data_IF_950734984669
#
_entry.id   IF_950734984669
#
_cell.length_a   1.000
_cell.length_b   1.000
_cell.length_c   1.000
_cell.angle_alpha   90.00
_cell.angle_beta   90.00
_cell.angle_gamma   90.00
#
_symmetry.space_group_name_H-M   'P 1'
#
loop_
_entity.id
_entity.type
_entity.pdbx_description
1 polymer ?
#
# COMPACT_ATOMS: atom_id res chain seq x y z
N UNK A 1 -7.94 23.57 0.84
CA UNK A 1 -7.97 22.49 1.32
C UNK A 1 -9.79 22.40 1.83
N UNK A 2 -10.37 21.29 1.53
CA UNK A 2 -11.76 21.35 2.06
C UNK A 2 -12.35 20.99 3.54
N UNK A 3 -13.51 21.20 3.79
CA UNK A 3 -14.00 21.55 5.26
C UNK A 3 -13.43 20.13 5.75
N UNK A 4 -14.24 18.84 4.82
CA UNK A 4 -14.16 17.16 5.23
C UNK A 4 -12.52 16.72 5.52
N UNK A 5 -11.90 17.34 4.90
CA UNK A 5 -10.29 16.96 5.56
C UNK A 5 -9.50 17.34 6.22
N UNK A 6 -10.36 19.05 6.40
CA UNK A 6 -9.71 19.66 7.58
C UNK A 6 -10.03 18.72 9.16
N UNK A 7 -11.75 18.78 9.17
CA UNK A 7 -12.49 18.68 10.30
C UNK A 7 -11.64 17.73 10.59
N UNK A 8 -11.25 16.36 9.99
CA UNK A 8 -11.13 14.68 10.20
C UNK A 8 -9.72 15.56 10.69
N UNK A 9 -8.94 15.55 9.99
CA UNK A 9 -7.43 16.29 10.39
C UNK A 9 -7.38 16.52 11.87
N UNK A 10 -7.89 18.09 11.91
CA UNK A 10 -7.64 18.45 13.35
C UNK A 10 -8.61 17.79 14.68
N UNK A 11 -9.12 17.17 13.94
CA UNK A 11 -10.19 16.00 14.97
C UNK A 11 -9.32 14.89 15.74
N UNK A 12 -8.43 14.54 14.64
CA UNK A 12 -7.48 13.75 14.99
C UNK A 12 -6.09 13.70 15.99
N UNK A 13 -5.66 15.22 15.25
CA UNK A 13 -4.02 15.66 15.75
C UNK A 13 -4.84 16.00 17.49
N UNK A 14 -5.99 16.30 17.75
CA UNK A 14 -5.94 17.03 18.78
C UNK A 14 -5.97 16.01 20.15
N UNK A 15 -5.80 14.68 19.51
CA UNK A 15 -5.40 13.39 20.43
C UNK A 15 -3.36 13.66 20.16
N UNK A 16 -2.92 14.05 19.44
CA UNK A 16 -0.90 14.30 19.50
C UNK A 16 -0.76 14.74 20.58
N UNK A 17 0.48 14.39 21.03
CA UNK A 17 1.26 14.42 22.63
C UNK A 17 -0.02 14.27 23.39
N UNK A 18 -0.66 13.81 23.49
CA UNK A 18 -2.11 13.56 25.07
C UNK A 18 -0.76 11.72 25.70
N UNK A 19 -0.82 11.17 24.84
CA UNK A 19 0.09 9.50 25.34
C UNK A 19 1.71 9.66 24.35
N UNK A 20 2.76 9.78 25.12
CA UNK A 20 3.51 8.72 24.11
C UNK A 20 4.05 7.66 23.74
N UNK A 21 3.16 6.41 24.76
CA UNK A 21 3.13 5.11 24.06
C UNK A 21 1.85 4.85 23.04
N UNK A 22 0.88 5.87 23.12
CA UNK A 22 0.05 5.60 21.73
C UNK A 22 0.42 6.55 20.46
N UNK A 23 1.18 7.64 20.69
CA UNK A 23 1.98 7.74 19.56
C UNK A 23 2.98 7.41 19.07
N UNK A 24 3.55 6.82 19.90
CA UNK A 24 5.17 5.93 19.57
C UNK A 24 4.36 4.39 19.01
N UNK A 25 3.11 4.14 19.87
CA UNK A 25 2.69 2.70 18.90
C UNK A 25 1.87 2.99 17.62
N UNK A 26 1.38 4.45 17.19
CA UNK A 26 0.92 4.75 15.90
C UNK A 26 1.82 4.95 14.69
N UNK A 27 2.90 5.85 15.59
CA UNK A 27 4.14 5.54 14.42
C UNK A 27 5.36 4.49 13.72
N UNK A 28 4.78 3.42 15.34
CA UNK A 28 5.30 1.79 15.00
C UNK A 28 4.67 1.12 13.54
N UNK A 29 3.51 1.26 14.40
CA UNK A 29 2.47 1.04 12.58
C UNK A 29 2.37 1.39 11.42
N UNK A 30 3.14 2.57 11.06
CA UNK A 30 3.01 3.37 10.17
C UNK A 30 4.41 2.69 9.70
N UNK A 31 5.72 2.92 10.12
CA UNK A 31 7.07 2.64 10.03
C UNK A 31 7.22 1.20 9.99
N UNK A 32 6.78 0.38 10.53
CA UNK A 32 7.33 -0.88 10.60
C UNK A 32 6.80 -1.92 9.69
N UNK A 33 7.56 -2.35 8.88
CA UNK A 33 7.14 -2.96 7.34
C UNK A 33 6.42 -4.52 7.66
N UNK A 34 6.90 -5.19 8.50
CA UNK A 34 5.90 -6.01 9.01
C UNK A 34 4.27 -5.92 9.70
N UNK A 35 4.24 -5.03 10.44
CA UNK A 35 2.35 -4.57 10.51
C UNK A 35 2.14 -3.99 9.03
N UNK A 36 2.64 -2.97 8.55
CA UNK A 36 2.18 -2.20 7.48
C UNK A 36 1.57 -3.12 6.55
N UNK A 37 2.73 -4.13 5.72
CA UNK A 37 2.42 -4.33 4.70
C UNK A 37 2.77 -6.15 5.00
N UNK A 38 3.60 -6.35 5.55
CA UNK A 38 3.71 -8.18 5.77
C UNK A 38 2.46 -8.79 6.53
N UNK A 39 1.45 -8.30 7.28
CA UNK A 39 0.01 -9.30 7.65
C UNK A 39 -0.56 -9.11 6.28
N UNK A 40 -1.11 -8.25 5.80
CA UNK A 40 -1.54 -8.29 4.38
C UNK A 40 -1.00 -9.66 3.39
N UNK A 41 0.07 -9.41 2.84
CA UNK A 41 0.95 -10.29 1.97
C UNK A 41 1.09 -12.14 3.13
N UNK A 42 1.14 -12.02 4.66
CA UNK A 42 0.92 -13.09 4.94
C UNK A 42 -0.28 -14.05 4.97
N UNK A 43 -1.35 -13.05 4.80
CA UNK A 43 -3.18 -13.39 3.98
C UNK A 43 -3.08 -13.85 2.36
N UNK A 44 -2.52 -13.34 1.93
CA UNK A 44 -2.05 -13.75 0.34
C UNK A 44 -1.40 -14.97 0.52
N UNK A 45 -0.13 -15.47 0.97
CA UNK A 45 0.10 -16.19 1.41
C UNK A 45 -0.54 -17.66 1.90
N UNK A 46 -1.43 -17.26 2.93
CA UNK A 46 -2.50 -18.21 3.51
C UNK A 46 -2.93 -18.87 2.78
N UNK A 47 -4.01 -17.49 1.91
CA UNK A 47 -5.04 -17.98 1.23
C UNK A 47 -4.28 -18.67 -0.34
N UNK A 48 -3.18 -18.79 -0.19
CA UNK A 48 -2.46 -19.38 -1.46
C UNK A 48 -2.07 -21.12 -1.73
N UNK A 49 -1.94 -20.97 -0.24
CA UNK A 49 -1.95 -22.38 0.20
C UNK A 49 -3.07 -23.31 0.78
N UNK A 50 -4.37 -22.31 1.01
CA UNK A 50 -5.64 -22.87 1.41
C UNK A 50 -6.04 -24.16 0.84
N UNK A 51 -6.26 -24.98 1.70
CA UNK A 51 -7.22 -26.59 0.95
C UNK A 51 -8.23 -25.95 0.30
N UNK A 52 -8.37 -26.03 -1.22
CA UNK A 52 -9.90 -25.57 -1.81
C UNK A 52 -9.99 -26.51 -2.89
N UNK A 53 -11.27 -26.36 -3.17
CA UNK A 53 -11.59 -27.56 -4.30
C UNK A 53 -11.23 -26.56 -5.51
N UNK A 54 -11.18 -25.60 -5.48
CA UNK A 54 -11.05 -24.56 -7.09
C UNK A 54 -9.73 -23.22 -6.73
N UNK A 55 -8.33 -24.64 -6.13
CA UNK A 55 -7.33 -23.94 -6.25
C UNK A 55 -6.04 -23.80 -6.72
N UNK A 56 -6.64 -23.92 -8.39
CA UNK A 56 -5.83 -23.10 -9.67
C UNK A 56 -6.84 -22.08 -9.72
N UNK A 57 -8.14 -21.98 -9.79
CA UNK A 57 -8.71 -20.52 -9.82
C UNK A 57 -8.25 -19.96 -9.06
N UNK A 58 -8.41 -20.34 -7.81
CA UNK A 58 -7.50 -19.39 -6.44
C UNK A 58 -6.05 -18.21 -6.75
N UNK A 59 -5.63 -19.30 -7.17
CA UNK A 59 -4.13 -18.79 -7.58
C UNK A 59 -3.59 -18.10 -8.34
N UNK A 60 -4.84 -18.21 -9.63
CA UNK A 60 -4.88 -17.37 -10.92
C UNK A 60 -5.25 -16.00 -10.59
N UNK A 61 -6.25 -15.87 -9.70
CA UNK A 61 -7.07 -14.67 -8.89
C UNK A 61 -5.90 -13.68 -8.51
N UNK A 62 -5.47 -14.61 -7.61
CA UNK A 62 -3.83 -13.74 -6.59
C UNK A 62 -2.58 -13.67 -7.06
N UNK A 63 -2.73 -13.84 -8.20
CA UNK A 63 -1.35 -13.71 -9.19
C UNK A 63 -2.11 -12.10 -10.20
N UNK A 64 -2.95 -12.41 -10.59
CA UNK A 64 -4.09 -11.63 -11.10
C UNK A 64 -4.18 -9.91 -10.00
N UNK A 65 -4.14 -10.02 -8.70
CA UNK A 65 -4.16 -9.36 -7.69
C UNK A 65 -2.68 -8.64 -7.28
N UNK A 66 -1.98 -9.41 -7.46
CA UNK A 66 -0.53 -8.79 -7.21
C UNK A 66 -0.38 -8.24 -8.33
N UNK A 67 -0.58 -8.42 -9.66
CA UNK A 67 -0.61 -7.30 -10.77
C UNK A 67 -1.43 -6.17 -10.92
N UNK A 68 -2.38 -6.21 -10.37
CA UNK A 68 -3.25 -5.28 -9.90
C UNK A 68 -2.72 -4.25 -9.23
N UNK A 69 -2.18 -4.29 -7.78
CA UNK A 69 -1.50 -4.33 -7.23
C UNK A 69 -0.57 -3.12 -7.17
N UNK A 70 0.88 -3.98 -8.42
CA UNK A 70 1.42 -2.80 -9.61
C UNK A 70 1.65 -1.94 -9.99
N UNK A 71 0.44 -2.31 -10.60
CA UNK A 71 -0.63 -1.35 -11.86
C UNK A 71 -1.12 0.01 -10.63
N UNK A 72 -1.41 -0.23 -9.80
CA UNK A 72 -2.39 0.82 -8.56
C UNK A 72 -0.80 1.41 -8.13
N UNK A 73 0.17 1.05 -7.83
CA UNK A 73 1.04 1.90 -7.37
C UNK A 73 1.52 3.25 -8.42
N UNK A 74 1.68 2.31 -9.65
CA UNK A 74 2.43 2.89 -10.78
C UNK A 74 1.01 4.11 -11.18
N UNK A 75 0.06 4.05 -11.15
CA UNK A 75 -1.02 5.01 -11.41
C UNK A 75 -1.28 5.98 -10.28
N UNK A 76 -1.34 5.61 -8.96
CA UNK A 76 -0.83 6.40 -7.74
C UNK A 76 -0.06 7.49 -7.73
N UNK A 77 1.29 6.79 -8.46
CA UNK A 77 2.46 7.66 -8.15
C UNK A 77 2.34 8.47 -9.50
N UNK A 78 1.78 7.78 -10.84
CA UNK A 78 1.80 8.77 -12.26
C UNK A 78 0.67 9.51 -11.73
N UNK A 79 -0.19 9.71 -10.73
CA UNK A 79 -1.05 11.15 -10.87
C UNK A 79 -0.39 11.98 -9.97
N UNK A 80 0.61 11.44 -8.55
CA UNK A 80 0.82 12.28 -7.64
C UNK A 80 1.81 12.88 -8.30
N UNK A 81 2.23 12.76 -9.64
CA UNK A 81 3.31 13.60 -10.22
C UNK A 81 2.40 14.35 -11.92
N UNK A 82 1.50 14.00 -12.10
CA UNK A 82 0.65 15.11 -13.34
C UNK A 82 -0.37 15.65 -12.38
N UNK A 83 -0.68 15.66 -11.22
CA UNK A 83 -1.86 16.31 -10.94
C UNK A 83 -0.80 17.63 -10.04
N UNK A 84 -2.06 18.78 -9.80
CA UNK A 84 -1.49 19.97 -8.83
C UNK A 84 -0.66 19.32 -7.63
N UNK A 85 0.70 19.79 -7.35
CA UNK A 85 1.45 19.46 -6.07
C UNK A 85 0.27 20.00 -4.65
N UNK A 86 0.29 19.04 -3.75
CA UNK A 86 -0.57 18.88 -2.58
C UNK A 86 0.33 18.84 -1.17
N UNK A 87 0.36 19.57 -0.73
CA UNK A 87 0.88 19.31 0.82
C UNK A 87 0.47 18.87 1.40
N UNK A 88 1.38 18.36 2.17
CA UNK A 88 1.17 16.63 3.50
C UNK A 88 0.11 17.72 4.88
N UNK A 89 -0.87 17.22 5.17
CA UNK A 89 -1.27 17.81 6.89
C UNK A 89 0.00 18.52 7.60
N UNK A 90 0.65 17.46 7.99
CA UNK A 90 1.67 18.05 8.52
C UNK A 90 2.89 18.99 8.82
N UNK A 91 2.59 19.91 7.36
CA UNK A 91 3.99 21.22 6.62
C UNK A 91 2.82 21.98 6.54
N UNK A 92 1.52 22.05 6.65
CA UNK A 92 0.49 22.82 5.79
C UNK A 92 0.50 23.95 7.41
N UNK A 93 0.80 25.24 7.22
CA UNK A 93 0.70 26.32 8.73
C UNK A 93 -0.73 26.49 9.24
N UNK A 94 -1.50 26.79 8.49
CA UNK A 94 -3.04 26.87 8.26
C UNK A 94 -3.71 25.84 9.68
N UNK A 95 -3.29 24.81 9.56
CA UNK A 95 -3.57 23.45 10.64
C UNK A 95 -3.31 23.70 11.95
N UNK A 96 -2.14 24.57 11.64
CA UNK A 96 -1.36 24.06 12.76
C UNK A 96 -1.35 22.84 13.64
N UNK A 97 -0.65 21.65 13.02
CA UNK A 97 -0.67 20.75 13.33
C UNK A 97 0.67 20.10 13.80
N UNK A 98 0.43 19.89 15.28
CA UNK A 98 1.07 19.04 16.45
C UNK A 98 1.62 17.64 16.47
N UNK A 99 3.04 18.08 15.82
CA UNK A 99 3.53 16.65 15.62
C UNK A 99 3.42 15.34 16.82
N UNK A 100 3.22 14.22 16.76
CA UNK A 100 2.76 13.38 17.47
C UNK A 100 4.38 12.87 17.90
N UNK A 101 4.36 12.27 19.22
CA UNK A 101 5.86 12.06 19.88
C UNK A 101 6.38 10.20 19.06
N UNK A 102 7.59 10.87 18.22
CA UNK A 102 8.35 9.70 17.76
C UNK A 102 8.07 9.94 16.29
N UNK A 103 7.34 11.19 15.76
CA UNK A 103 7.12 11.28 14.22
C UNK A 103 8.00 11.87 13.36
N UNK A 104 8.79 11.24 12.53
CA UNK A 104 9.73 11.66 11.83
C UNK A 104 8.50 12.14 10.38
N UNK A 105 9.37 13.06 9.44
CA UNK A 105 8.32 13.11 8.25
C UNK A 105 8.94 12.08 7.31
N UNK A 106 10.26 12.14 7.49
CA UNK A 106 10.84 10.35 6.60
C UNK A 106 11.37 10.58 5.42
N UNK A 107 11.28 12.60 4.82
CA UNK A 107 11.57 13.17 3.73
C UNK A 107 10.32 13.25 2.85
N UNK A 108 9.52 13.26 3.58
CA UNK A 108 8.29 13.06 2.31
C UNK A 108 7.69 14.36 2.02
N UNK A 109 8.01 15.35 2.61
CA UNK A 109 8.10 16.74 2.68
C UNK A 109 7.83 17.04 0.58
N UNK A 110 8.66 16.65 0.27
CA UNK A 110 8.65 16.86 -1.49
C UNK A 110 7.80 16.33 -2.17
N UNK A 111 6.89 15.36 -1.62
CA UNK A 111 6.24 14.48 -2.91
C UNK A 111 4.81 15.00 -1.51
N UNK A 112 3.90 14.87 -3.44
CA UNK A 112 2.59 15.08 -3.24
C UNK A 112 1.69 14.38 -2.51
N UNK A 113 0.92 14.59 -1.31
CA UNK A 113 0.03 13.56 -0.54
C UNK A 113 -1.26 13.24 -1.28
N UNK A 114 -1.78 13.53 -2.51
CA UNK A 114 -2.53 12.37 -3.24
C UNK A 114 -2.00 12.37 -4.66
N UNK A 115 -2.85 10.88 -4.61
CA UNK A 115 -3.36 10.46 -3.89
C UNK A 115 -2.57 9.42 -3.04
N UNK A 116 -2.65 8.62 -2.02
CA UNK A 116 -2.18 7.39 -1.17
C UNK A 116 -2.01 6.38 -1.68
N UNK A 117 -0.52 5.78 -2.06
CA UNK A 117 0.14 4.53 -2.61
C UNK A 117 -0.79 3.52 -1.60
N UNK A 118 -0.07 3.89 -0.33
CA UNK A 118 0.04 2.90 0.56
C UNK A 118 -1.61 2.31 0.49
N UNK A 119 -2.40 3.12 0.35
CA UNK A 119 -4.13 3.01 -0.10
C UNK A 119 -4.60 2.13 -0.88
N UNK A 120 -3.89 2.55 -2.25
CA UNK A 120 -3.88 2.31 -3.70
C UNK A 120 -3.23 0.87 -3.19
N UNK A 121 -2.40 0.14 -3.22
CA UNK A 121 -1.57 -1.27 -2.88
C UNK A 121 -2.48 -2.13 -1.83
N UNK A 122 -2.86 -1.40 -0.70
CA UNK A 122 -3.44 -2.51 0.02
C UNK A 122 -5.04 -2.58 0.03
N UNK A 123 -5.55 -1.64 -0.49
CA UNK A 123 -7.03 -1.95 -0.24
C UNK A 123 -7.22 -2.89 -1.99
N UNK A 124 -6.42 -2.44 -2.81
CA UNK A 124 -6.24 -3.51 -3.86
C UNK A 124 -6.24 -5.01 -3.31
N UNK A 125 -4.69 -5.06 -2.54
CA UNK A 125 -4.56 -6.63 -2.50
C UNK A 125 -5.93 -7.20 -0.94
N UNK A 126 -6.47 -6.35 -0.34
CA UNK A 126 -7.46 -6.76 0.25
C UNK A 126 -8.78 -7.06 -0.38
N UNK A 127 -8.98 -6.01 -1.39
CA UNK A 127 -10.22 -6.19 -1.57
C UNK A 127 -10.10 -7.95 -3.28
N UNK A 128 -9.06 -7.72 -3.76
CA UNK A 128 -8.63 -9.22 -4.03
C UNK A 128 -8.73 -10.50 -3.43
N UNK A 129 -8.72 -10.51 -2.21
CA UNK A 129 -8.39 -11.35 -1.26
C UNK A 129 -9.92 -12.04 -0.69
N UNK A 130 -10.65 -10.81 -0.42
CA UNK A 130 -12.16 -10.61 -0.78
C UNK A 130 -12.86 -11.61 -1.36
N UNK A 131 -12.47 -11.19 -2.89
CA UNK A 131 -13.08 -11.98 -3.85
C UNK A 131 -12.82 -13.73 -3.90
N UNK A 132 -11.77 -13.99 -3.21
CA UNK A 132 -11.63 -15.52 -2.95
C UNK A 132 -12.02 -15.83 -1.64
N UNK A 133 -11.73 -15.26 -0.69
CA UNK A 133 -12.20 -15.21 0.40
C UNK A 133 -12.89 -14.36 1.45
N UNK A 134 -14.24 -14.36 1.42
CA UNK A 134 -14.76 -12.81 1.59
C UNK A 134 -14.33 -12.93 3.61
N UNK A 135 -14.56 -13.73 4.57
CA UNK A 135 -14.17 -13.62 5.45
C UNK A 135 -12.56 -13.17 5.92
N UNK A 136 -11.48 -13.52 4.91
CA UNK A 136 -10.08 -12.94 5.03
C UNK A 136 -10.46 -11.62 4.27
N UNK A 137 -11.07 -11.31 3.25
CA UNK A 137 -11.09 -10.12 2.43
C UNK A 137 -11.47 -8.85 3.41
N UNK A 138 -12.97 -9.41 4.58
CA UNK A 138 -13.71 -7.96 5.06
C UNK A 138 -12.48 -8.24 6.27
N UNK A 139 -11.69 -9.29 7.15
CA UNK A 139 -10.86 -8.84 7.77
C UNK A 139 -9.43 -8.15 7.56
N UNK A 140 -9.16 -8.61 6.44
CA UNK A 140 -8.40 -7.42 5.29
C UNK A 140 -8.36 -5.85 5.08
N UNK A 141 -9.46 -5.77 4.86
CA UNK A 141 -10.15 -4.46 4.08
C UNK A 141 -10.03 -3.34 6.05
N UNK A 142 -10.61 -3.90 7.05
CA UNK A 142 -10.76 -3.61 8.16
C UNK A 142 -9.29 -3.40 8.89
N UNK A 143 -8.28 -4.39 8.70
CA UNK A 143 -7.01 -3.93 8.97
C UNK A 143 -6.18 -3.17 7.87
N UNK A 144 -6.19 -2.87 7.09
CA UNK A 144 -5.83 -2.10 6.03
C UNK A 144 -6.22 -0.84 6.36
N UNK A 145 -7.50 -0.24 6.92
CA UNK A 145 -8.13 1.01 7.28
C UNK A 145 -7.58 1.38 8.49
N UNK A 146 -7.74 -0.19 9.25
CA UNK A 146 -7.66 0.72 10.81
C UNK A 146 -5.92 0.85 10.96
N UNK A 147 -4.98 -0.41 10.27
CA UNK A 147 -3.52 -0.32 10.99
C UNK A 147 -2.89 0.53 10.08
N UNK A 148 -3.28 0.59 8.25
CA UNK A 148 -2.62 1.22 7.59
C UNK A 148 -2.93 2.65 7.38
N UNK A 149 -4.67 2.91 7.11
CA UNK A 149 -4.69 4.26 6.71
C UNK A 149 -4.75 5.20 8.09
N UNK A 150 -5.28 4.60 9.07
CA UNK A 150 -5.49 5.54 9.90
C UNK A 150 -4.29 6.26 10.64
N UNK A 151 -2.91 5.17 10.59
CA UNK A 151 -1.37 5.71 11.29
C UNK A 151 -1.45 6.81 10.51
N UNK A 152 -1.96 6.59 8.77
CA UNK A 152 -1.61 7.56 8.13
C UNK A 152 -2.38 9.44 8.45
N UNK A 153 -3.05 9.32 8.42
CA UNK A 153 -4.25 10.66 9.05
C UNK A 153 -3.55 11.23 10.12
N UNK A 154 -3.21 9.98 11.11
CA UNK A 154 -3.03 10.63 12.74
C UNK A 154 -1.61 11.46 12.78
N UNK A 155 -0.34 10.84 12.28
CA UNK A 155 0.50 11.29 11.33
C UNK A 155 0.88 12.43 10.62
N UNK A 156 -0.41 12.89 9.82
CA UNK A 156 -0.53 14.09 9.35
C UNK A 156 0.32 13.53 7.92
N UNK A 157 0.48 12.43 7.77
CA UNK A 157 0.64 12.07 5.97
C UNK A 157 0.34 12.41 5.21
N UNK A 158 -1.23 12.16 5.37
CA UNK A 158 -2.13 11.91 4.18
C UNK A 158 -3.57 12.56 5.03
N UNK A 159 -4.53 13.38 4.22
CA UNK A 159 -5.96 13.41 3.98
C UNK A 159 -6.51 12.10 4.02
N UNK A 160 -7.48 12.60 4.83
CA UNK A 160 -9.11 11.57 4.23
C UNK A 160 -9.03 11.10 3.02
N UNK A 161 -9.33 12.14 2.07
CA UNK A 161 -9.62 12.43 0.54
C UNK A 161 -8.22 11.18 -0.24
N UNK A 162 -7.07 11.98 0.30
CA UNK A 162 -5.96 10.69 0.10
C UNK A 162 -5.97 9.41 -0.40
N UNK A 163 -6.52 8.68 1.26
CA UNK A 163 -6.61 7.62 0.84
C UNK A 163 -8.13 7.09 0.55
N UNK A 164 -9.26 7.75 0.48
CA UNK A 164 -10.02 7.51 -0.44
C UNK A 164 -9.86 7.20 -2.18
N UNK A 165 -8.94 7.98 -2.45
CA UNK A 165 -8.58 8.28 -3.71
C UNK A 165 -7.70 7.43 -4.17
N UNK A 166 -6.39 6.58 -2.83
CA UNK A 166 -5.73 5.94 -3.11
C UNK A 166 -6.87 4.30 -3.09
N UNK A 167 -7.92 4.03 -2.38
CA UNK A 167 -8.53 3.23 -1.91
C UNK A 167 -9.82 2.69 -3.65
N UNK A 168 -9.68 3.74 -3.58
CA UNK A 168 -11.05 3.78 -5.32
C UNK A 168 -10.23 3.11 -6.14
N UNK A 169 -8.79 3.94 -6.52
CA UNK A 169 -7.52 2.87 -7.79
C UNK A 169 -7.47 1.82 -7.30
N UNK A 170 -6.90 1.69 -6.00
CA UNK A 170 -6.73 0.09 -5.62
C UNK A 170 -7.91 -1.01 -5.66
N UNK A 171 -9.42 -0.74 -5.53
CA UNK A 171 -10.33 -1.73 -5.37
C UNK A 171 -10.65 -1.70 -6.88
N UNK A 172 -10.84 -0.44 -7.81
CA UNK A 172 -11.30 -0.73 -9.43
C UNK A 172 -10.36 -1.60 -9.74
N UNK A 173 -9.30 -1.63 -9.79
CA UNK A 173 -7.88 -2.44 -10.37
C UNK A 173 -8.33 -3.55 -10.07
N UNK A 174 -8.53 -3.72 -8.50
CA UNK A 174 -8.91 -5.27 -7.92
C UNK A 174 -10.07 -5.82 -8.83
N UNK A 175 -11.22 -4.97 -9.17
CA UNK A 175 -12.37 -5.56 -9.79
C UNK A 175 -12.10 -6.29 -11.26
N UNK A 176 -11.24 -5.04 -11.82
CA UNK A 176 -11.07 -5.37 -13.55
C UNK A 176 -9.77 -6.58 -13.65
N UNK A 177 -8.96 -6.82 -12.92
CA UNK A 177 -8.02 -7.99 -12.31
C UNK A 177 -8.75 -9.20 -12.29
N UNK A 178 -10.04 -9.07 -12.19
CA UNK A 178 -10.67 -10.43 -12.25
C UNK A 178 -11.37 -10.71 -13.96
N UNK A 179 -11.30 -9.84 -14.20
CA UNK A 179 -11.94 -9.95 -16.43
C UNK A 179 -11.55 -10.91 -16.52
N UNK A 180 -12.09 -11.95 -17.28
CA UNK A 180 -11.62 -13.24 -17.79
C UNK A 180 -10.64 -12.59 -18.70
N UNK A 181 -10.26 -12.04 -19.48
CA UNK A 181 -8.75 -11.38 -19.99
C UNK A 181 -7.61 -12.03 -19.35
N UNK A 182 -7.71 -11.29 -17.65
CA UNK A 182 -6.23 -11.40 -16.94
C UNK A 182 -6.32 -12.97 -16.42
N UNK A 183 -7.60 -13.15 -16.04
CA UNK A 183 -7.45 -14.89 -15.65
C UNK A 183 -6.63 -15.64 -16.72
N UNK A 184 -7.37 -15.44 -18.04
CA UNK A 184 -6.82 -16.42 -19.38
C UNK A 184 -5.57 -16.12 -19.37
N UNK A 185 -4.90 -15.00 -19.18
CA UNK A 185 -3.25 -14.18 -19.47
C UNK A 185 -2.94 -15.44 -18.34
N UNK A 186 -3.07 -15.07 -16.75
CA UNK A 186 -2.31 -16.15 -15.76
C UNK A 186 -2.78 -17.31 -16.16
N UNK A 187 -3.51 -18.16 -16.09
CA UNK A 187 -4.19 -19.44 -17.27
C UNK A 187 -2.50 -19.66 -17.94
N UNK A 188 -2.71 -18.79 -19.01
CA UNK A 188 -1.45 -19.84 -20.20
C UNK A 188 -0.30 -19.14 -19.68
N UNK A 189 0.25 -18.11 -18.93
CA UNK A 189 1.51 -17.46 -19.43
C UNK A 189 2.29 -17.89 -17.69
N UNK A 190 1.58 -17.83 -16.55
CA UNK A 190 2.32 -18.01 -14.99
C UNK A 190 1.84 -19.50 -14.72
N UNK A 191 0.72 -19.92 -15.05
CA UNK A 191 0.32 -21.39 -14.02
C UNK A 191 1.46 -22.22 -15.02
N UNK A 192 1.66 -22.44 -15.64
CA UNK A 192 2.63 -23.36 -16.48
C UNK A 192 4.04 -22.98 -16.07
N UNK A 193 4.13 -21.89 -15.75
CA UNK A 193 5.34 -21.76 -15.01
C UNK A 193 5.54 -21.95 -13.73
N UNK A 194 4.49 -21.80 -12.66
CA UNK A 194 4.14 -22.69 -11.46
C UNK A 194 4.51 -24.26 -11.75
N UNK A 195 3.97 -25.00 -12.33
CA UNK A 195 4.10 -26.09 -12.49
C UNK A 195 5.26 -26.45 -12.93
N UNK A 196 5.95 -26.11 -14.00
CA UNK A 196 7.30 -26.84 -14.44
C UNK A 196 8.66 -26.59 -13.61
N UNK A 197 8.29 -25.42 -13.55
CA UNK A 197 9.42 -24.81 -12.67
C UNK A 197 9.13 -23.95 -11.17
N UNK A 198 8.59 -24.87 -10.24
CA UNK A 198 8.19 -24.42 -9.10
C UNK A 198 8.75 -23.44 -8.13
N UNK A 199 10.01 -23.79 -7.73
CA UNK A 199 11.48 -23.39 -6.95
C UNK A 199 11.11 -21.86 -7.48
N UNK A 200 11.92 -21.86 -8.80
CA UNK A 200 11.64 -20.24 -9.39
C UNK A 200 10.62 -19.25 -9.64
N UNK A 201 9.33 -20.25 -9.31
CA UNK A 201 8.11 -19.58 -9.38
C UNK A 201 7.72 -19.10 -8.15
N UNK A 202 8.12 -19.65 -6.82
CA UNK A 202 8.33 -19.44 -5.27
C UNK A 202 9.41 -18.38 -4.79
N UNK A 203 10.51 -18.63 -5.78
CA UNK A 203 11.90 -17.12 -5.40
C UNK A 203 11.14 -15.86 -5.86
N UNK A 204 10.63 -16.06 -7.02
CA UNK A 204 10.22 -14.34 -7.59
C UNK A 204 8.91 -14.14 -7.55
N UNK A 205 7.93 -15.13 -6.78
CA UNK A 205 7.05 -14.50 -6.17
C UNK A 205 7.40 -13.95 -4.27
N UNK A 206 8.12 -14.63 -3.70
CA UNK A 206 8.36 -14.26 -2.80
C UNK A 206 9.42 -12.94 -2.98
N UNK A 207 10.13 -12.81 -3.52
CA UNK A 207 10.85 -11.29 -3.59
C UNK A 207 9.74 -10.23 -4.17
N UNK A 208 8.57 -10.77 -5.07
CA UNK A 208 7.84 -9.66 -5.26
C UNK A 208 6.66 -9.18 -4.36
N UNK A 209 6.49 -10.25 -3.35
CA UNK A 209 5.43 -10.45 -2.26
C UNK A 209 6.50 -9.63 -1.08
N UNK A 210 7.61 -9.58 -1.09
CA UNK A 210 8.36 -9.10 -0.08
C UNK A 210 8.56 -7.30 -0.29
N UNK A 211 8.67 -7.18 -2.02
CA UNK A 211 8.64 -5.51 -2.74
C UNK A 211 7.26 -4.91 -1.81
N UNK A 212 6.47 -5.61 -2.29
CA UNK A 212 5.31 -4.84 -2.42
C UNK A 212 4.72 -5.24 -0.40
N UNK A 213 5.34 -5.39 0.11
CA UNK A 213 5.47 -5.61 1.87
C UNK A 213 5.64 -4.21 2.42
N UNK A 214 6.85 -3.84 1.81
CA UNK A 214 7.75 -3.14 2.08
C UNK A 214 7.47 -1.74 1.06
N UNK A 215 6.37 -1.82 -0.01
CA UNK A 215 6.05 -0.25 -0.75
C UNK A 215 7.69 -0.23 -1.71
N UNK A 216 8.03 -1.37 -1.58
CA UNK A 216 9.51 -1.22 -2.89
C UNK A 216 10.58 -0.43 -2.21
N UNK A 217 10.74 0.07 -0.97
CA UNK A 217 11.54 0.81 0.09
C UNK A 217 12.61 0.51 -0.11
N UNK A 218 13.04 -0.87 -0.73
CA UNK A 218 14.47 -1.40 -1.12
C UNK A 218 14.88 -1.12 -2.01
N UNK A 219 14.15 -1.59 -3.41
CA UNK A 219 14.29 -1.41 -4.66
C UNK A 219 14.59 0.49 -5.17
N UNK A 220 13.69 1.36 -4.34
CA UNK A 220 14.22 2.88 -4.43
C UNK A 220 15.24 3.11 -3.87
N UNK A 221 15.75 2.56 -2.39
CA UNK A 221 16.91 2.53 -2.04
C UNK A 221 18.14 2.22 -2.83
N UNK A 222 17.81 0.63 -3.82
CA UNK A 222 19.05 0.45 -4.31
C UNK A 222 19.15 1.33 -5.98
N UNK A 223 18.11 1.69 -6.26
CA UNK A 223 17.79 2.74 -7.48
C UNK A 223 18.22 3.98 -7.23
N UNK A 224 18.08 4.89 -5.96
CA UNK A 224 19.19 5.97 -5.62
C UNK A 224 20.57 5.68 -5.22
N UNK A 225 20.68 4.85 -4.90
CA UNK A 225 22.40 3.87 -4.82
C UNK A 225 22.81 4.42 -6.21
N UNK A 226 22.26 3.28 -6.69
CA UNK A 226 22.81 3.44 -8.48
C UNK A 226 22.97 4.80 -9.13
N UNK A 227 21.95 5.45 -8.96
CA UNK A 227 21.74 6.65 -9.44
C UNK A 227 23.25 8.25 -9.05
N UNK A 228 23.39 7.74 -7.73
CA UNK A 228 24.31 8.40 -7.06
C UNK A 228 25.46 8.04 -7.27
N UNK A 229 26.26 6.85 -7.68
CA UNK A 229 27.19 6.51 -8.68
C UNK A 229 27.32 7.09 -9.92
N UNK A 230 26.72 7.24 -10.97
CA UNK A 230 26.48 7.67 -12.39
C UNK A 230 26.23 8.83 -12.32
N UNK A 231 25.59 9.92 -11.09
CA UNK A 231 25.56 11.08 -11.42
C UNK A 231 27.13 11.74 -10.64
N UNK A 232 27.70 12.21 -11.20
CA UNK A 232 28.99 13.39 -10.16
C UNK A 232 28.50 13.78 -9.44
N UNK A 233 29.65 13.99 -8.08
CA UNK A 233 28.86 15.09 -7.80
C UNK A 233 29.23 16.38 -7.70
N UNK A 234 28.55 17.01 -8.82
CA UNK A 234 28.91 18.34 -9.13
C UNK A 234 28.75 19.60 -7.66
N UNK A 235 30.06 19.23 -6.54
CA UNK A 235 30.14 20.30 -5.62
C UNK A 235 30.12 21.87 -5.98
#
# INVERSE_FOLDING_TARGET
>A
MNSFDTSIITFLNSFARHSWAFDSFVYMLSSNDLLKGGVVVALIWWTWFRPDARKDDTRQHLICAIFACLVAVVIARALALMLPFRERPMVVPAIHFQHPYGGDDGGLIDWSSFPSDHAAVFFSLAMSIFFVWRAAGIAALIYVFLFIGMPRLYLGFHYPTDILGGALIGIALALIARAKLFCDWARTFVMPWLQRSPGSFYACLFILTFQIATIFQSMRKIAHFLFTLFTPHIT
#
